data_IF_175093981779
#
_entry.id   IF_175093981779
#
_cell.length_a   1.000
_cell.length_b   1.000
_cell.length_c   1.000
_cell.angle_alpha   90.00
_cell.angle_beta   90.00
_cell.angle_gamma   90.00
#
_symmetry.space_group_name_H-M   'P 1'
#
loop_
_entity.id
_entity.type
_entity.pdbx_description
1 polymer ?
#
# COMPACT_ATOMS: atom_id res chain seq x y z
N UNK A 1 14.36 -11.91 13.00
CA UNK A 1 12.76 -12.12 13.23
C UNK A 1 12.07 -11.20 13.70
N UNK A 2 12.17 -11.31 15.40
CA UNK A 2 10.83 -10.46 16.36
C UNK A 2 10.95 -9.25 15.77
N UNK A 3 12.09 -9.02 15.69
CA UNK A 3 12.44 -7.15 15.26
C UNK A 3 12.27 -6.51 14.11
N UNK A 4 12.06 -7.67 12.65
CA UNK A 4 11.83 -7.23 11.71
C UNK A 4 10.73 -6.89 11.61
N UNK A 5 9.45 -7.87 12.13
CA UNK A 5 8.38 -7.94 12.28
C UNK A 5 7.74 -6.74 12.82
N UNK A 6 8.31 -6.04 13.99
CA UNK A 6 8.05 -4.99 14.66
C UNK A 6 8.46 -4.03 13.94
N UNK A 7 9.44 -3.85 13.37
CA UNK A 7 9.96 -2.70 12.50
C UNK A 7 8.95 -2.51 11.04
N UNK A 8 8.71 -3.52 10.59
CA UNK A 8 7.61 -3.78 9.45
C UNK A 8 6.02 -3.26 9.56
N UNK A 9 5.36 -3.78 10.90
CA UNK A 9 4.51 -3.25 11.73
C UNK A 9 3.99 -1.63 12.13
N UNK A 10 5.85 -1.27 12.46
CA UNK A 10 5.60 0.32 12.97
C UNK A 10 5.78 0.79 11.98
N UNK A 11 6.64 0.53 11.11
CA UNK A 11 6.78 1.45 9.60
C UNK A 11 5.02 1.31 8.79
N UNK A 12 4.28 0.00 8.70
CA UNK A 12 2.93 0.34 8.24
C UNK A 12 2.31 1.30 9.06
N UNK A 13 2.23 1.53 10.24
CA UNK A 13 1.25 1.80 11.47
C UNK A 13 1.78 3.76 10.73
N UNK A 14 2.99 3.81 10.76
CA UNK A 14 3.61 5.38 10.56
C UNK A 14 3.24 5.76 9.16
N UNK A 15 3.07 4.75 8.19
CA UNK A 15 2.69 5.55 6.91
C UNK A 15 1.33 5.71 6.59
N UNK A 16 0.53 4.38 7.23
CA UNK A 16 -1.10 4.67 7.30
C UNK A 16 -1.86 6.39 7.89
N UNK A 17 -1.23 6.46 9.04
CA UNK A 17 -1.45 7.16 10.54
C UNK A 17 -1.00 8.84 9.47
N UNK A 18 -0.08 8.63 9.05
CA UNK A 18 0.76 10.25 8.46
C UNK A 18 -0.33 10.27 7.17
N UNK A 19 -0.55 9.24 5.95
CA UNK A 19 -1.68 9.36 5.08
C UNK A 19 -3.06 9.94 5.24
N UNK A 20 -3.49 8.85 6.38
CA UNK A 20 -5.31 9.49 6.59
C UNK A 20 -5.04 10.71 7.09
N UNK A 21 -3.70 10.69 8.46
CA UNK A 21 -3.99 12.21 9.06
C UNK A 21 -3.52 13.31 8.29
N UNK A 22 -3.04 13.26 6.93
CA UNK A 22 -2.92 14.18 5.69
C UNK A 22 -4.33 14.62 5.42
N UNK A 23 -5.00 13.29 4.61
CA UNK A 23 -6.52 13.91 3.96
C UNK A 23 -7.17 14.36 5.28
N UNK A 24 -7.51 13.73 6.25
CA UNK A 24 -8.00 14.31 7.87
C UNK A 24 -8.12 15.58 7.97
N UNK A 25 -6.75 16.48 7.78
CA UNK A 25 -6.69 17.65 7.78
C UNK A 25 -6.70 18.74 6.75
N UNK A 26 -6.58 17.87 5.51
CA UNK A 26 -6.19 18.61 4.58
C UNK A 26 -7.98 18.93 3.57
N UNK A 27 -8.46 17.65 4.01
CA UNK A 27 -10.22 17.67 3.26
C UNK A 27 -10.00 17.33 1.99
N UNK A 28 -8.47 17.79 1.77
CA UNK A 28 -8.83 17.57 0.05
C UNK A 28 -9.01 16.21 -0.95
N UNK A 29 -9.61 16.55 -1.79
CA UNK A 29 -10.44 15.80 -2.50
C UNK A 29 -9.31 15.18 -3.69
N UNK A 30 -8.87 13.88 -3.48
CA UNK A 30 -8.13 12.60 -3.87
C UNK A 30 -9.18 12.20 -4.85
N UNK A 31 -9.93 12.33 -5.37
CA UNK A 31 -10.53 11.49 -6.76
C UNK A 31 -9.70 11.23 -7.89
N UNK A 32 -8.44 12.28 -8.05
CA UNK A 32 -7.97 12.06 -9.46
C UNK A 32 -6.93 11.07 -8.83
N UNK A 33 -6.82 10.48 -7.95
CA UNK A 33 -6.08 9.26 -7.87
C UNK A 33 -6.45 8.07 -7.73
N UNK A 34 -7.85 7.83 -8.25
CA UNK A 34 -8.55 6.34 -8.32
C UNK A 34 -8.16 5.86 -9.71
N UNK A 35 -7.75 6.75 -11.15
CA UNK A 35 -7.51 6.30 -12.44
C UNK A 35 -5.82 5.93 -12.65
N UNK A 36 -5.05 6.33 -11.46
CA UNK A 36 -3.69 6.43 -11.12
C UNK A 36 -3.75 4.86 -10.56
N UNK A 37 -4.64 5.08 -9.91
CA UNK A 37 -3.97 3.55 -8.84
C UNK A 37 -4.55 2.35 -9.59
N UNK A 38 -5.56 2.62 -10.55
CA UNK A 38 -6.48 1.53 -11.34
C UNK A 38 -4.97 1.11 -12.01
N UNK A 39 -4.26 2.02 -12.95
CA UNK A 39 -3.18 1.51 -13.89
C UNK A 39 -2.29 1.05 -13.04
N UNK A 40 -1.38 1.62 -11.85
CA UNK A 40 -0.30 0.91 -11.08
C UNK A 40 -1.36 -0.45 -10.85
N UNK A 41 -1.74 -0.54 -10.59
CA UNK A 41 -2.34 -2.53 -9.87
C UNK A 41 -1.94 -3.15 -10.94
N UNK A 42 -2.41 -2.63 -12.25
CA UNK A 42 -2.21 -3.08 -13.82
C UNK A 42 -1.11 -3.43 -13.84
N UNK A 43 -0.03 -2.21 -13.87
CA UNK A 43 1.26 -2.58 -14.28
C UNK A 43 2.21 -3.53 -13.02
N UNK A 44 1.70 -3.60 -11.65
CA UNK A 44 2.19 -4.56 -10.55
C UNK A 44 2.05 -6.07 -10.84
N UNK A 45 0.44 -5.67 -11.53
CA UNK A 45 -0.06 -7.45 -12.05
C UNK A 45 0.75 -7.68 -12.77
N UNK A 46 1.14 -7.27 -14.13
CA UNK A 46 2.04 -7.57 -14.52
C UNK A 46 3.35 -7.94 -14.50
N UNK A 47 3.98 -6.78 -13.63
CA UNK A 47 5.26 -7.23 -13.12
C UNK A 47 5.41 -8.36 -11.88
N UNK A 48 4.21 -8.97 -11.31
CA UNK A 48 4.02 -10.18 -10.51
C UNK A 48 4.12 -11.27 -11.35
N UNK A 49 3.52 -11.75 -12.42
CA UNK A 49 3.56 -12.41 -13.76
C UNK A 49 4.97 -12.59 -14.23
N UNK A 50 5.49 -11.38 -14.85
CA UNK A 50 6.74 -11.70 -14.69
C UNK A 50 7.85 -12.17 -13.96
N UNK A 51 7.73 -11.53 -12.75
CA UNK A 51 8.77 -12.10 -11.60
C UNK A 51 8.12 -13.98 -11.53
N UNK A 52 7.08 -14.46 -12.04
CA UNK A 52 7.34 -15.78 -11.46
C UNK A 52 7.82 -16.53 -12.21
N UNK A 53 8.23 -16.76 -14.05
CA UNK A 53 8.76 -16.71 -14.91
C UNK A 53 10.40 -16.54 -14.86
N UNK A 54 10.47 -15.23 -14.33
CA UNK A 54 12.03 -14.55 -14.56
C UNK A 54 12.65 -14.81 -13.08
N UNK A 55 12.13 -14.91 -11.50
CA UNK A 55 12.57 -15.02 -10.41
C UNK A 55 13.55 -14.47 -9.59
N UNK A 56 13.82 -13.28 -10.39
CA UNK A 56 15.03 -12.59 -10.26
C UNK A 56 14.69 -11.45 -8.59
N UNK A 57 15.49 -11.47 -7.61
CA UNK A 57 15.47 -11.08 -6.17
C UNK A 57 15.53 -9.76 -6.41
N UNK A 58 15.87 -9.12 -7.21
CA UNK A 58 15.59 -7.42 -7.31
C UNK A 58 14.62 -7.07 -7.89
N UNK A 59 13.95 -7.56 -8.91
CA UNK A 59 12.18 -7.52 -9.45
C UNK A 59 11.48 -7.80 -8.18
N UNK A 60 11.69 -8.88 -7.33
CA UNK A 60 10.37 -8.93 -6.18
C UNK A 60 10.30 -7.76 -5.29
N UNK A 61 11.70 -7.58 -4.80
CA UNK A 61 12.06 -6.19 -4.39
C UNK A 61 11.54 -4.59 -4.68
N UNK A 62 11.86 -4.52 -6.16
CA UNK A 62 10.94 -3.58 -6.57
C UNK A 62 9.87 -3.42 -6.80
N UNK A 63 8.80 -4.89 -6.85
CA UNK A 63 7.16 -4.99 -6.51
C UNK A 63 7.29 -4.78 -5.67
N UNK A 64 7.76 -5.22 -4.27
CA UNK A 64 7.53 -4.87 -2.73
C UNK A 64 7.65 -3.27 -3.08
N UNK A 65 8.37 -2.48 -3.06
CA UNK A 65 8.31 -1.33 -3.38
C UNK A 65 7.26 -0.40 -4.04
N UNK A 66 7.12 -0.80 -5.52
CA UNK A 66 5.65 -0.41 -5.83
C UNK A 66 4.82 -0.95 -4.80
N UNK A 67 4.31 -1.81 -4.23
CA UNK A 67 3.22 -2.19 -3.80
C UNK A 67 2.77 -0.85 -2.67
N UNK A 68 4.39 -0.50 -1.83
CA UNK A 68 3.72 0.24 -0.55
C UNK A 68 3.22 1.68 -1.05
N UNK A 69 4.18 1.88 -2.24
CA UNK A 69 3.67 3.47 -2.67
C UNK A 69 1.86 3.40 -3.40
N UNK A 70 1.99 2.18 -4.30
CA UNK A 70 0.22 1.98 -4.83
C UNK A 70 -0.75 1.99 -3.50
N UNK A 71 -0.04 1.42 -2.30
CA UNK A 71 -1.12 0.98 -1.08
C UNK A 71 -1.24 1.98 -0.58
N UNK A 72 -0.08 3.06 -0.16
CA UNK A 72 -0.21 4.47 0.38
C UNK A 72 -1.17 5.19 -0.53
N UNK A 73 -1.12 5.04 -1.41
CA UNK A 73 -2.28 6.29 -2.10
C UNK A 73 -3.10 5.58 -2.61
N UNK A 74 -3.70 4.37 -2.10
CA UNK A 74 -5.01 3.36 -1.60
C UNK A 74 -5.54 4.70 -0.69
N UNK A 75 -4.88 4.16 0.42
CA UNK A 75 -5.05 4.97 1.91
C UNK A 75 -5.79 6.50 1.59
N UNK A 76 -4.78 7.00 1.34
CA UNK A 76 -5.21 8.43 0.61
C UNK A 76 -6.72 8.52 -0.14
N UNK A 77 -6.90 7.58 -0.88
CA UNK A 77 -8.06 8.11 -1.97
C UNK A 77 -8.93 7.26 -1.01
N UNK A 78 -9.21 6.60 -0.33
CA UNK A 78 -10.24 5.52 0.08
C UNK A 78 -10.53 6.69 1.78
N UNK A 79 -10.00 7.34 2.36
CA UNK A 79 -9.68 7.94 3.47
C UNK A 79 -10.43 9.21 2.68
N UNK A 80 -9.85 9.67 1.73
CA UNK A 80 -10.93 11.11 0.62
C UNK A 80 -11.74 10.74 0.65
N UNK A 81 -12.53 9.44 -0.03
CA UNK A 81 -13.68 8.85 -0.31
C UNK A 81 -14.82 8.79 0.75
N UNK A 82 -14.40 8.15 1.64
CA UNK A 82 -14.87 8.37 3.20
C UNK A 82 -15.27 9.15 3.97
N UNK A 83 -14.44 10.30 3.65
CA UNK A 83 -14.58 12.06 4.13
C UNK A 83 -15.92 12.63 3.48
N UNK A 84 -15.53 12.39 2.18
CA UNK A 84 -16.22 13.28 1.14
C UNK A 84 -17.72 12.64 0.98
N UNK A 85 -17.92 11.66 1.55
CA UNK A 85 -19.40 10.74 1.34
C UNK A 85 -19.53 9.88 0.01
N UNK A 86 -18.55 9.63 -0.92
CA UNK A 86 -18.30 9.12 -1.89
C UNK A 86 -18.90 7.74 -1.99
N UNK A 87 -18.49 7.04 -1.08
CA UNK A 87 -18.78 5.49 -0.48
C UNK A 87 -20.03 5.51 0.76
N UNK A 88 -20.79 4.91 0.52
CA UNK A 88 -22.27 4.86 1.44
C UNK A 88 -22.08 3.41 2.02
N UNK A 89 -21.36 2.87 1.43
CA UNK A 89 -20.75 1.30 1.99
C UNK A 89 -19.18 0.99 2.89
N UNK A 90 -19.32 1.34 4.54
CA UNK A 90 -18.23 1.92 5.16
C UNK A 90 -17.86 0.81 5.24
N UNK A 91 -18.25 -0.69 5.22
CA UNK A 91 -18.00 -2.25 4.97
C UNK A 91 -16.70 -2.54 4.11
N UNK A 92 -17.08 -1.91 2.89
CA UNK A 92 -16.41 -1.72 1.68
C UNK A 92 -15.27 -1.03 2.01
N UNK A 93 -15.54 0.53 1.89
CA UNK A 93 -14.20 1.11 2.47
C UNK A 93 -12.94 0.61 3.47
N UNK A 94 -13.65 0.08 5.31
CA UNK A 94 -12.60 -0.70 6.05
C UNK A 94 -12.16 -1.67 5.45
N UNK A 95 -12.47 -2.57 4.23
CA UNK A 95 -12.10 -4.39 3.64
C UNK A 95 -10.69 -3.75 3.03
N UNK A 96 -11.21 -2.39 2.16
CA UNK A 96 -10.21 -1.92 0.98
C UNK A 96 -8.91 -1.06 1.71
N UNK A 97 -9.19 -0.63 3.09
CA UNK A 97 -8.22 0.14 3.83
C UNK A 97 -7.37 -0.88 4.47
N UNK A 98 -8.02 -2.09 4.76
CA UNK A 98 -7.42 -3.28 5.38
C UNK A 98 -6.60 -3.90 4.22
N UNK A 99 -7.02 -4.60 3.31
CA UNK A 99 -5.80 -4.60 2.02
C UNK A 99 -4.86 -4.37 2.05
N UNK A 100 -4.74 -2.90 1.86
CA UNK A 100 -3.70 -1.65 1.75
C UNK A 100 -3.02 -1.62 3.04
N UNK A 101 -3.24 -1.49 3.86
CA UNK A 101 -2.46 -1.77 5.46
C UNK A 101 -2.30 -3.54 5.29
N UNK A 102 -2.51 -4.09 5.18
CA UNK A 102 -1.81 -6.05 4.57
C UNK A 102 -1.06 -5.50 3.40
N UNK A 103 -1.11 -5.11 2.53
CA UNK A 103 0.01 -4.99 1.24
C UNK A 103 1.07 -3.87 1.99
N UNK A 104 1.16 -3.24 2.29
CA UNK A 104 2.27 -2.20 2.67
C UNK A 104 2.87 -3.24 3.89
N UNK A 105 2.22 -4.11 4.76
CA UNK A 105 2.92 -4.98 5.98
C UNK A 105 3.88 -5.78 5.35
N UNK A 106 3.40 -6.50 4.27
CA UNK A 106 3.85 -7.95 3.22
C UNK A 106 4.70 -7.13 2.72
N UNK A 107 4.97 -6.29 1.92
CA UNK A 107 6.20 -5.83 1.52
C UNK A 107 6.87 -4.80 2.06
N UNK A 108 6.63 -4.71 3.03
CA UNK A 108 7.83 -3.64 3.94
C UNK A 108 8.39 -5.45 4.78
N UNK A 109 7.87 -5.82 4.94
CA UNK A 109 8.20 -7.52 5.63
C UNK A 109 9.31 -8.48 4.79
N UNK A 110 9.04 -8.05 3.44
CA UNK A 110 9.68 -8.53 2.36
C UNK A 110 11.35 -7.63 1.87
N UNK A 111 11.11 -6.80 2.16
CA UNK A 111 12.42 -5.35 1.99
C UNK A 111 12.70 -5.83 3.04
N UNK A 112 12.50 -5.83 4.22
CA UNK A 112 13.26 -5.58 5.50
C UNK A 112 13.88 -6.96 5.98
N UNK A 113 12.74 -7.81 5.22
CA UNK A 113 13.56 -9.10 5.45
C UNK A 113 14.78 -9.54 4.46
N UNK A 114 14.61 -9.42 3.56
CA UNK A 114 15.88 -9.61 2.39
C UNK A 114 17.35 -8.70 3.07
N UNK A 115 17.00 -7.35 3.66
CA UNK A 115 18.01 -6.43 4.09
C UNK A 115 18.52 -6.87 5.17
N UNK A 116 17.54 -7.61 5.98
CA UNK A 116 18.32 -8.55 6.84
C UNK A 116 18.70 -10.01 7.25
N UNK A 117 19.10 -10.24 5.85
CA UNK A 117 19.58 -11.42 5.38
C UNK A 117 21.25 -11.45 4.72
N UNK A 118 21.67 -10.26 4.23
CA UNK A 118 22.80 -9.66 4.33
C UNK A 118 23.22 -8.94 5.35
#
# INVERSE_FOLDING_TARGET
MGDVIGLALGGTALVFFCCSAYVLTTRKDMSFLGGMLMAGIVVVLIGMVANIFLQLPALHLAISAVFILISSGAILYETSNIIHGGETNYIRATVSLYVSLYNIFVSLLSILGFASRD
#
